data_IF_414793898049
#
_entry.id   IF_414793898049
#
_cell.length_a   1.000
_cell.length_b   1.000
_cell.length_c   1.000
_cell.angle_alpha   90.00
_cell.angle_beta   90.00
_cell.angle_gamma   90.00
#
_symmetry.space_group_name_H-M   'P 1'
#
loop_
_entity.id
_entity.type
_entity.pdbx_description
1 polymer ?
#
# COMPACT_ATOMS: atom_id res chain seq x y z
N UNK A 1 -9.81 -22.05 13.49
CA UNK A 1 -9.12 -21.28 13.03
C UNK A 1 -9.59 -20.45 11.75
N UNK A 2 -10.43 -19.49 12.51
CA UNK A 2 -11.35 -18.92 11.82
C UNK A 2 -10.67 -17.65 10.93
N UNK A 3 -10.61 -18.09 9.50
CA UNK A 3 -9.94 -17.13 8.09
C UNK A 3 -11.47 -16.35 7.90
N UNK A 4 -11.37 -14.98 8.71
CA UNK A 4 -12.78 -14.32 8.33
C UNK A 4 -12.30 -14.04 6.72
N UNK A 5 -12.82 -14.30 5.63
CA UNK A 5 -12.38 -13.30 4.55
C UNK A 5 -13.40 -11.98 4.66
N UNK A 6 -12.63 -11.26 5.35
CA UNK A 6 -13.00 -9.93 5.58
C UNK A 6 -13.63 -9.49 3.84
N UNK A 7 -14.74 -9.42 2.84
CA UNK A 7 -15.02 -8.61 1.69
C UNK A 7 -15.46 -7.38 2.15
N UNK A 8 -14.37 -6.46 2.41
CA UNK A 8 -14.90 -5.11 2.48
C UNK A 8 -13.10 -4.53 1.53
N UNK A 9 -14.15 -3.65 0.55
CA UNK A 9 -14.30 -2.20 0.25
C UNK A 9 -14.82 -2.29 -1.21
N UNK A 10 -15.70 -2.33 -1.89
CA UNK A 10 -16.61 -1.99 -2.82
C UNK A 10 -15.98 0.05 -2.20
N UNK A 11 -15.04 0.49 -3.20
CA UNK A 11 -14.91 2.05 -3.37
C UNK A 11 -15.72 2.41 -4.60
N UNK A 12 -16.69 3.02 -4.23
CA UNK A 12 -17.52 3.67 -5.57
C UNK A 12 -16.39 5.38 -5.50
N UNK A 13 -15.63 5.35 -6.03
CA UNK A 13 -14.53 6.65 -6.05
C UNK A 13 -14.88 7.86 -6.17
N UNK A 14 -16.63 7.87 -6.71
CA UNK A 14 -16.81 8.90 -6.66
C UNK A 14 -17.25 10.20 -5.53
N UNK A 15 -16.91 9.15 -4.19
CA UNK A 15 -17.34 9.67 -3.06
C UNK A 15 -16.18 10.07 -1.66
N UNK A 16 -14.94 9.76 -2.13
CA UNK A 16 -14.11 10.32 -1.00
C UNK A 16 -13.42 11.83 -0.61
N UNK A 17 -14.63 12.04 0.02
CA UNK A 17 -14.38 13.87 0.55
C UNK A 17 -13.05 14.36 1.15
N UNK A 18 -12.68 14.89 1.06
CA UNK A 18 -11.29 15.58 2.08
C UNK A 18 -11.01 15.67 3.28
N UNK A 19 -11.99 15.09 3.88
CA UNK A 19 -12.11 14.92 5.26
C UNK A 19 -12.08 13.44 5.58
N UNK A 20 -12.14 12.27 4.96
CA UNK A 20 -11.82 10.59 4.92
C UNK A 20 -10.64 10.48 6.12
N UNK A 21 -11.26 10.69 7.56
CA UNK A 21 -10.44 10.21 8.59
C UNK A 21 -9.97 9.15 8.63
N UNK A 22 -9.23 8.18 7.92
CA UNK A 22 -8.53 6.94 8.33
C UNK A 22 -7.91 6.73 10.03
N UNK A 23 -8.24 6.43 10.48
CA UNK A 23 -7.99 6.01 11.78
C UNK A 23 -7.48 4.42 11.83
N UNK A 24 -6.42 4.60 12.51
CA UNK A 24 -5.06 3.64 11.70
C UNK A 24 -4.88 2.79 13.09
N UNK A 25 -5.60 1.83 13.50
CA UNK A 25 -5.64 1.03 14.46
C UNK A 25 -4.12 0.85 15.00
N UNK A 26 -4.43 0.89 16.49
CA UNK A 26 -2.76 0.58 17.27
C UNK A 26 -2.03 -0.21 16.90
N UNK A 27 -2.83 -1.57 16.67
CA UNK A 27 -2.11 -3.08 16.53
C UNK A 27 -1.75 -3.05 15.05
N UNK A 28 -1.72 -2.38 13.98
CA UNK A 28 -0.89 -2.92 12.45
C UNK A 28 0.50 -3.07 13.01
N UNK A 29 1.24 -4.16 12.25
CA UNK A 29 2.63 -4.67 12.08
C UNK A 29 3.05 -3.66 12.06
N UNK A 30 4.68 -3.98 12.82
CA UNK A 30 5.89 -2.50 12.07
C UNK A 30 6.33 -2.69 11.26
N UNK A 31 6.28 -4.14 10.53
CA UNK A 31 6.61 -4.70 9.36
C UNK A 31 5.80 -3.94 8.08
N UNK A 32 4.19 -3.62 8.43
CA UNK A 32 3.65 -3.10 7.58
C UNK A 32 3.80 -1.70 7.40
N UNK A 33 3.96 -0.92 8.70
CA UNK A 33 4.53 0.74 8.53
C UNK A 33 5.86 0.62 8.09
N UNK A 34 6.44 0.09 8.35
CA UNK A 34 7.77 -0.30 8.27
C UNK A 34 7.70 -0.02 6.21
N UNK A 35 6.95 -0.84 5.62
CA UNK A 35 6.64 -0.75 4.40
C UNK A 35 5.62 0.65 3.42
N UNK A 36 5.02 0.63 4.59
CA UNK A 36 4.35 2.21 4.38
C UNK A 36 5.81 3.38 4.24
N UNK A 37 6.40 3.30 5.04
CA UNK A 37 7.65 4.23 5.36
C UNK A 37 8.41 4.10 4.05
N UNK A 38 8.88 3.08 3.46
CA UNK A 38 9.74 3.11 2.12
C UNK A 38 8.93 3.20 1.16
N UNK A 39 7.15 3.30 1.09
CA UNK A 39 6.87 3.78 -0.20
C UNK A 39 6.23 5.28 0.04
N UNK A 40 6.30 5.70 1.10
CA UNK A 40 6.39 7.71 1.39
C UNK A 40 7.84 7.72 1.05
N UNK A 41 9.15 7.17 1.30
CA UNK A 41 10.61 7.49 1.24
C UNK A 41 10.74 7.83 -0.13
N UNK A 42 10.03 6.94 -0.75
CA UNK A 42 10.04 6.89 -2.29
C UNK A 42 9.00 8.09 -2.89
N UNK A 43 7.68 8.29 -3.03
CA UNK A 43 7.06 9.30 -3.09
C UNK A 43 7.87 10.53 -2.94
N UNK A 44 8.80 10.95 -2.25
CA UNK A 44 9.07 12.14 -2.01
C UNK A 44 10.52 12.78 -2.98
N UNK A 45 10.73 11.73 -3.83
CA UNK A 45 12.26 11.67 -4.28
C UNK A 45 11.78 11.95 -5.97
N UNK A 46 12.64 13.05 -6.53
CA UNK A 46 12.79 13.22 -8.11
C UNK A 46 12.95 12.00 -8.73
N UNK A 47 13.33 11.01 -8.60
CA UNK A 47 12.88 9.78 -8.82
C UNK A 47 12.24 8.51 -9.15
N UNK A 48 11.30 9.23 -8.72
CA UNK A 48 10.05 8.28 -7.98
C UNK A 48 9.47 7.04 -9.07
N UNK A 49 9.60 6.00 -8.61
CA UNK A 49 9.16 5.09 -9.33
C UNK A 49 7.57 4.74 -9.86
N UNK A 50 6.97 5.32 -8.64
CA UNK A 50 5.56 5.14 -8.25
C UNK A 50 5.28 6.40 -7.01
N UNK A 51 3.87 6.56 -7.13
CA UNK A 51 3.44 8.02 -6.13
C UNK A 51 2.41 6.82 -5.04
N UNK A 52 2.88 7.22 -3.49
CA UNK A 52 1.78 6.65 -2.64
C UNK A 52 1.19 7.75 -1.69
N UNK A 53 0.43 8.88 -2.13
CA UNK A 53 0.06 9.66 -1.20
C UNK A 53 -0.30 9.72 0.31
N UNK A 54 -0.52 7.90 0.19
CA UNK A 54 -1.44 7.56 1.42
C UNK A 54 0.02 7.23 2.38
N UNK A 55 0.93 6.74 1.89
CA UNK A 55 1.91 5.65 2.83
C UNK A 55 2.81 6.27 3.80
N UNK A 56 2.98 8.05 3.82
CA UNK A 56 3.06 8.87 5.10
C UNK A 56 2.53 8.78 6.59
N UNK A 57 1.05 9.09 6.15
CA UNK A 57 0.46 9.35 7.07
C UNK A 57 -0.13 7.26 7.29
N UNK A 58 -0.18 6.63 6.96
CA UNK A 58 0.15 5.35 7.41
C UNK A 58 0.81 4.72 7.92
N UNK A 59 2.26 4.72 8.10
CA UNK A 59 3.49 4.58 7.95
C UNK A 59 3.58 5.30 9.86
N UNK A 60 3.32 6.36 9.79
CA UNK A 60 3.19 7.39 11.05
C UNK A 60 4.82 8.10 11.26
N UNK A 61 4.64 9.09 11.92
CA UNK A 61 6.21 10.25 12.45
C UNK A 61 6.98 9.50 12.78
N UNK A 62 7.04 8.65 14.03
CA UNK A 62 8.13 7.59 14.77
C UNK A 62 8.87 6.58 13.55
N UNK A 63 7.62 5.82 13.45
CA UNK A 63 8.32 4.64 11.87
C UNK A 63 9.34 5.40 10.82
N UNK A 64 8.68 6.80 10.31
CA UNK A 64 9.06 7.67 8.75
C UNK A 64 10.77 7.61 9.81
N UNK A 65 11.12 8.12 10.79
CA UNK A 65 12.25 8.89 11.51
C UNK A 65 12.93 7.68 11.59
N UNK A 66 12.25 6.52 12.43
CA UNK A 66 13.34 5.24 12.72
C UNK A 66 13.88 4.72 11.56
N UNK A 67 13.09 4.59 10.61
CA UNK A 67 13.23 3.83 8.98
C UNK A 67 13.88 4.46 8.12
N UNK A 68 13.61 5.70 7.45
CA UNK A 68 13.71 6.45 6.30
C UNK A 68 15.85 6.39 6.24
N UNK A 69 16.51 6.52 7.86
CA UNK A 69 17.69 6.62 7.78
C UNK A 69 18.39 5.36 6.89
N UNK A 70 18.05 4.33 7.67
CA UNK A 70 17.74 2.44 6.92
C UNK A 70 17.60 2.66 5.40
N UNK A 71 16.81 3.35 4.86
CA UNK A 71 16.35 3.18 3.18
C UNK A 71 17.20 3.97 2.73
N UNK A 72 17.70 4.90 3.40
CA UNK A 72 18.78 6.31 2.41
C UNK A 72 20.12 5.33 1.96
N UNK A 73 20.52 4.10 3.11
CA UNK A 73 21.67 4.04 3.11
C UNK A 73 21.63 2.53 2.16
N UNK A 74 20.69 2.00 2.41
CA UNK A 74 20.07 0.68 1.90
C UNK A 74 20.16 0.92 -0.34
N UNK A 75 19.25 2.47 -0.45
CA UNK A 75 19.66 2.81 -2.00
C UNK A 75 20.96 3.57 -2.19
N UNK A 76 21.57 4.15 -1.49
CA UNK A 76 23.14 4.35 -1.56
C UNK A 76 24.16 3.46 -1.93
N UNK A 77 23.76 2.21 -1.35
CA UNK A 77 24.46 0.81 -1.10
C UNK A 77 23.43 0.02 -2.57
N UNK A 78 22.26 0.72 -3.62
CA UNK A 78 21.88 -0.41 -4.88
C UNK A 78 21.12 -1.54 -4.77
N UNK A 79 20.13 -1.59 -2.92
CA UNK A 79 19.77 -2.26 -2.59
C UNK A 79 18.27 -1.68 -2.10
N UNK A 80 17.46 -1.00 -3.00
CA UNK A 80 16.63 -0.34 -2.95
C UNK A 80 14.75 -1.41 -3.25
N UNK A 81 14.99 -2.21 -2.07
CA UNK A 81 14.33 -3.36 -2.11
C UNK A 81 12.59 -2.84 -2.27
N UNK A 82 12.17 -2.14 -1.42
CA UNK A 82 10.92 -1.94 -1.25
C UNK A 82 10.56 -0.88 -2.42
N UNK A 83 11.32 0.27 -3.01
CA UNK A 83 10.91 0.53 -4.17
C UNK A 83 10.97 -0.25 -5.42
N UNK A 84 11.74 -1.37 -5.92
CA UNK A 84 11.43 -2.47 -6.50
C UNK A 84 10.57 -2.66 -6.46
N UNK A 85 9.92 -3.49 -5.48
CA UNK A 85 9.12 -4.22 -5.08
C UNK A 85 7.72 -4.09 -5.38
N UNK A 86 7.38 -2.37 -5.08
CA UNK A 86 6.08 -1.98 -4.97
C UNK A 86 5.98 -1.61 -6.40
N UNK A 87 6.54 -1.19 -7.61
CA UNK A 87 6.83 -1.05 -8.67
C UNK A 87 6.54 -2.67 -9.58
N UNK A 88 7.23 -3.40 -9.41
CA UNK A 88 7.17 -4.58 -10.03
C UNK A 88 5.65 -5.27 -9.81
N UNK A 89 5.42 -5.15 -8.46
CA UNK A 89 3.79 -5.38 -8.33
C UNK A 89 2.79 -4.49 -9.15
N UNK A 90 3.08 -3.15 -9.11
CA UNK A 90 2.22 -2.55 -9.88
C UNK A 90 2.20 -2.58 -11.01
N UNK A 91 3.20 -2.71 -11.86
CA UNK A 91 3.49 -3.21 -13.27
C UNK A 91 2.31 -4.03 -13.78
N UNK A 92 3.02 -5.78 -12.85
CA UNK A 92 2.40 -6.76 -12.93
C UNK A 92 0.63 -6.75 -12.69
N UNK A 93 0.09 -6.20 -11.61
CA UNK A 93 -1.27 -5.81 -11.56
C UNK A 93 -1.78 -4.98 -12.51
N UNK A 94 -1.34 -4.02 -13.21
CA UNK A 94 -1.95 -3.30 -14.09
C UNK A 94 -1.93 -3.81 -15.72
N UNK A 95 -0.93 -4.87 -15.92
CA UNK A 95 -0.82 -5.34 -17.13
C UNK A 95 -1.62 -6.75 -16.81
N UNK A 96 -2.03 -7.72 -15.76
CA UNK A 96 -3.05 -8.65 -15.81
C UNK A 96 -4.41 -7.66 -15.71
N UNK A 97 -5.00 -6.54 -15.48
CA UNK A 97 -6.16 -5.88 -15.06
C UNK A 97 -6.70 -5.93 -16.17
N UNK A 98 -6.20 -6.09 -17.50
CA UNK A 98 -6.30 -5.48 -18.85
C UNK A 98 -7.43 -6.89 -19.31
N UNK A 99 -7.35 -8.41 -18.80
CA UNK A 99 -7.32 -9.24 -19.18
C UNK A 99 -8.24 -10.16 -17.71
N UNK A 100 -8.03 -9.66 -16.20
CA UNK A 100 -8.63 -10.50 -15.41
C UNK A 100 -9.43 -9.57 -14.70
N UNK A 101 -10.21 -9.66 -14.22
CA UNK A 101 -11.51 -8.78 -13.62
C UNK A 101 -11.66 -9.42 -11.97
N UNK A 102 -10.56 -9.81 -11.39
CA UNK A 102 -10.52 -10.51 -10.03
C UNK A 102 -8.99 -10.68 -9.33
N UNK A 103 -8.67 -9.54 -8.59
CA UNK A 103 -7.43 -9.30 -8.18
C UNK A 103 -7.51 -9.75 -6.27
N UNK A 104 -6.82 -10.54 -5.74
CA UNK A 104 -6.87 -10.80 -4.06
C UNK A 104 -4.75 -10.58 -3.99
N UNK A 105 -5.69 -9.43 -3.13
CA UNK A 105 -3.96 -9.25 -2.17
C UNK A 105 -3.95 -9.90 -0.56
N UNK A 106 -3.20 -10.73 -0.76
CA UNK A 106 -3.31 -11.27 0.51
C UNK A 106 -1.86 -11.14 1.62
N UNK A 107 -2.08 -11.02 2.82
CA UNK A 107 -1.62 -9.97 3.99
C UNK A 107 -1.37 -8.49 3.07
N UNK A 108 -3.03 -7.77 3.08
CA UNK A 108 -2.80 -6.74 2.60
C UNK A 108 -1.84 -5.50 3.09
N UNK A 109 -1.47 -5.60 4.49
CA UNK A 109 -1.71 -4.60 5.24
C UNK A 109 -2.29 -3.16 5.11
N UNK A 110 -0.97 -2.28 5.34
CA UNK A 110 -1.23 -1.48 4.92
C UNK A 110 -0.74 -0.98 3.03
N UNK A 111 -1.40 -1.78 2.17
CA UNK A 111 -1.63 -1.53 0.75
C UNK A 111 -2.58 -0.18 0.44
N UNK A 112 -2.02 0.45 -0.54
CA UNK A 112 -2.80 1.28 -1.05
C UNK A 112 -3.34 0.98 -2.70
N UNK A 113 -3.03 0.00 -3.34
CA UNK A 113 -3.37 -0.18 -4.41
C UNK A 113 -4.86 0.35 -5.26
N UNK A 114 -5.57 -0.23 -4.09
CA UNK A 114 -6.80 0.05 -4.44
C UNK A 114 -7.21 1.41 -4.85
N UNK A 115 -6.39 2.27 -4.04
CA UNK A 115 -6.75 4.17 -3.42
C UNK A 115 -6.18 4.85 -5.03
N UNK A 116 -4.88 4.32 -5.22
CA UNK A 116 -4.13 5.03 -5.97
C UNK A 116 -4.06 4.66 -7.13
N UNK A 117 -4.33 3.22 -7.63
CA UNK A 117 -3.77 2.42 -9.17
C UNK A 117 -5.01 2.86 -9.95
N UNK A 118 -5.00 3.19 -11.18
CA UNK A 118 -5.93 3.29 -12.34
C UNK A 118 -6.24 1.76 -12.83
N UNK A 119 -7.36 1.29 -12.08
CA UNK A 119 -7.74 -0.36 -12.92
C UNK A 119 -8.82 0.40 -13.78
N UNK A 120 -8.56 -1.28 -14.62
CA UNK A 120 -9.03 -1.53 -15.81
C UNK A 120 -11.18 -1.47 -15.57
N UNK A 121 -12.00 -1.41 -16.28
CA UNK A 121 -13.07 -1.24 -15.62
C UNK A 121 -13.87 -2.49 -15.59
N UNK A 122 -14.07 -2.81 -14.39
CA UNK A 122 -15.43 -4.28 -13.61
C UNK A 122 -13.83 -5.02 -12.69
N UNK A 123 -12.89 -4.27 -12.72
CA UNK A 123 -11.98 -5.09 -12.06
C UNK A 123 -12.34 -4.84 -10.11
N UNK A 124 -12.75 -5.84 -9.49
CA UNK A 124 -12.66 -6.03 -8.11
C UNK A 124 -11.30 -6.75 -7.72
N UNK A 125 -11.21 -6.01 -6.74
CA UNK A 125 -9.79 -5.81 -5.56
C UNK A 125 -10.22 -6.42 -4.33
N UNK A 126 -9.75 -7.57 -3.80
CA UNK A 126 -10.24 -8.32 -2.68
C UNK A 126 -8.94 -8.23 -1.88
N UNK A 127 -9.14 -7.66 -0.77
CA UNK A 127 -7.13 -7.72 0.36
C UNK A 127 -7.77 -8.35 1.80
N UNK A 128 -7.22 -9.51 1.73
CA UNK A 128 -7.15 -10.73 2.81
C UNK A 128 -5.84 -10.20 3.55
N UNK A 129 -6.43 -10.11 5.20
CA UNK A 129 -5.74 -9.76 5.96
C UNK A 129 -6.26 -10.76 7.39
N UNK A 130 -5.68 -10.11 7.99
CA UNK A 130 -6.35 -10.35 9.89
C UNK A 130 -7.23 -9.03 9.98
N UNK A 131 -8.29 -9.57 10.77
CA UNK A 131 -9.63 -8.86 10.93
C UNK A 131 -8.77 -6.97 11.66
N UNK A 132 -7.90 -7.30 12.52
CA UNK A 132 -7.32 -6.18 13.03
C UNK A 132 -6.79 -5.72 12.43
N UNK A 133 -6.47 -5.92 11.31
CA UNK A 133 -5.90 -4.65 10.15
C UNK A 133 -6.73 -4.10 9.22
N UNK A 134 -7.54 -4.98 8.88
CA UNK A 134 -8.65 -4.68 7.74
C UNK A 134 -9.89 -3.25 8.43
N UNK A 135 -9.74 -2.62 7.92
CA UNK A 135 -11.02 -2.03 8.40
C UNK A 135 -12.67 -1.68 7.82
#
# INVERSE_FOLDING_TARGET
MLFKIGITQKFDIKNIGENTVFKIRDDVSFTAKKMAAGRAYKTRRSDALFIDLFAEKLAGKEVLENVIPRLEADNKAGRPLTSIRTRYFDDLSLEHSQNIRQIVLLGAGLNTRALRMEWASGTHLYEIDQSNILT
#
